data_IF_563486464529
#
_entry.id   IF_563486464529
#
_cell.length_a   1.000
_cell.length_b   1.000
_cell.length_c   1.000
_cell.angle_alpha   90.00
_cell.angle_beta   90.00
_cell.angle_gamma   90.00
#
_symmetry.space_group_name_H-M   'P 1'
#
loop_
_entity.id
_entity.type
_entity.pdbx_description
1 polymer ?
#
# COMPACT_ATOMS: atom_id res chain seq x y z
N UNK A 1 -0.63 3.62 11.66
CA UNK A 1 0.86 3.94 12.54
C UNK A 1 -0.40 3.55 13.51
N UNK A 2 0.47 1.89 14.34
CA UNK A 2 0.40 1.19 15.14
C UNK A 2 -0.87 0.48 14.94
N UNK A 3 -1.31 -0.42 13.11
CA UNK A 3 -2.54 -0.97 13.03
C UNK A 3 -2.13 -2.90 13.60
N UNK A 4 -2.96 -2.98 13.70
CA UNK A 4 -2.49 -4.65 14.24
C UNK A 4 -3.13 -5.24 12.50
N UNK A 5 -3.30 -4.50 11.41
CA UNK A 5 -3.85 -5.30 9.85
C UNK A 5 -3.53 -4.07 8.95
N UNK A 6 -3.34 -4.41 7.89
CA UNK A 6 -2.78 -3.21 6.74
C UNK A 6 -3.66 -3.18 6.15
N UNK A 7 -5.07 -3.14 6.43
CA UNK A 7 -6.00 -2.86 5.33
C UNK A 7 -6.37 -1.07 6.58
N UNK A 8 -6.50 -1.67 8.03
CA UNK A 8 -7.11 -0.64 8.51
C UNK A 8 -6.02 0.84 8.32
N UNK A 9 -4.60 0.21 8.04
CA UNK A 9 -3.27 1.47 8.55
C UNK A 9 -3.39 2.03 6.91
N UNK A 10 -3.82 1.40 5.51
CA UNK A 10 -4.50 1.98 4.61
C UNK A 10 -5.88 3.03 4.50
N UNK A 11 -6.74 2.70 5.56
CA UNK A 11 -7.57 3.13 5.49
C UNK A 11 -7.55 4.58 5.97
N UNK A 12 -6.82 4.38 7.30
CA UNK A 12 -6.45 5.61 8.13
C UNK A 12 -5.72 6.30 7.27
N UNK A 13 -4.79 5.69 6.23
CA UNK A 13 -3.85 6.91 5.59
C UNK A 13 -4.80 7.75 4.91
N UNK A 14 -5.53 6.95 4.15
CA UNK A 14 -6.67 7.84 3.07
C UNK A 14 -7.62 8.56 3.96
N UNK A 15 -7.93 8.44 4.79
CA UNK A 15 -8.97 9.32 5.79
C UNK A 15 -7.85 10.45 6.39
N UNK A 16 -6.94 10.76 6.74
CA UNK A 16 -6.23 11.55 7.25
C UNK A 16 -5.89 12.13 6.31
N UNK A 17 -5.16 11.71 4.78
CA UNK A 17 -5.09 12.47 4.08
C UNK A 17 -5.86 13.89 3.33
N UNK A 18 -7.49 12.99 3.35
CA UNK A 18 -8.40 13.57 2.78
C UNK A 18 -8.12 13.97 1.18
N UNK A 19 -8.87 14.70 0.76
CA UNK A 19 -9.02 15.75 -1.04
C UNK A 19 -7.37 15.88 -1.27
N UNK A 20 -6.21 15.67 -0.13
CA UNK A 20 -4.34 15.37 -0.54
C UNK A 20 -4.02 14.83 -1.82
N UNK A 21 -4.83 13.28 -1.02
CA UNK A 21 -4.66 11.78 -1.24
C UNK A 21 -4.32 11.50 -3.07
N UNK A 22 -5.09 12.15 -3.77
CA UNK A 22 -5.58 12.42 -5.51
C UNK A 22 -4.22 12.21 -5.58
N UNK A 23 -3.45 11.91 -6.84
CA UNK A 23 -2.30 11.77 -6.89
C UNK A 23 -1.19 11.98 -6.25
N UNK A 24 -1.04 11.50 -4.78
CA UNK A 24 0.05 11.06 -4.38
C UNK A 24 0.67 9.86 -4.42
N UNK A 25 1.56 10.07 -3.39
CA UNK A 25 2.63 8.65 -3.56
C UNK A 25 2.39 7.92 -2.76
N UNK A 26 2.18 6.66 -1.89
CA UNK A 26 2.11 5.92 -0.80
C UNK A 26 3.58 4.87 -0.55
N UNK A 27 3.94 4.87 0.66
CA UNK A 27 4.76 3.39 1.06
C UNK A 27 4.07 3.07 2.38
N UNK A 28 4.34 1.22 1.95
CA UNK A 28 3.90 0.64 2.59
C UNK A 28 5.46 0.02 3.66
N UNK A 29 5.79 0.10 5.20
CA UNK A 29 7.08 -0.33 6.02
C UNK A 29 6.94 -2.30 5.68
N UNK A 30 5.76 -2.68 5.44
CA UNK A 30 6.43 -3.98 5.21
C UNK A 30 4.82 -4.59 4.10
N UNK A 31 5.21 -5.92 3.26
CA UNK A 31 4.72 -6.11 1.92
C UNK A 31 2.93 -5.71 2.38
N UNK A 32 2.43 -6.06 1.26
CA UNK A 32 0.84 -6.22 1.31
C UNK A 32 0.45 -7.82 1.73
N UNK A 33 -0.20 -8.66 2.19
CA UNK A 33 -0.38 -9.50 2.36
C UNK A 33 -1.72 -10.53 1.29
N UNK A 34 -2.89 -9.12 1.33
CA UNK A 34 -3.50 -9.10 0.46
C UNK A 34 -3.70 -8.14 -0.68
N UNK A 35 -4.20 -8.12 -1.50
CA UNK A 35 -4.27 -6.74 -2.81
C UNK A 35 -5.18 -5.90 -2.04
N UNK A 36 -6.37 -6.09 -0.90
CA UNK A 36 -7.83 -5.31 -0.44
C UNK A 36 -6.90 -3.78 0.22
N UNK A 37 -5.38 -4.33 1.36
CA UNK A 37 -4.96 -3.39 1.70
C UNK A 37 -4.51 -2.42 0.16
N UNK A 38 -3.64 -3.03 -0.23
CA UNK A 38 -3.67 -1.94 -1.50
C UNK A 38 -4.55 -1.16 -2.70
N UNK A 39 -5.67 -1.90 -3.16
CA UNK A 39 -7.01 -1.23 -3.56
C UNK A 39 -7.92 0.11 -2.77
N UNK A 40 -7.24 0.00 -1.37
CA UNK A 40 -8.09 1.22 -0.48
C UNK A 40 -6.81 2.36 -1.48
N UNK A 41 -5.75 1.88 -1.24
CA UNK A 41 -4.92 3.33 -2.10
C UNK A 41 -5.26 3.67 -3.39
N UNK A 42 -5.88 2.70 -4.18
CA UNK A 42 -5.84 2.97 -5.50
C UNK A 42 -6.98 3.56 -5.48
N UNK A 43 -8.42 3.28 -5.28
CA UNK A 43 -9.16 3.38 -5.13
C UNK A 43 -9.48 5.39 -4.38
N UNK A 44 -8.37 5.48 -3.79
CA UNK A 44 -8.36 6.93 -3.16
C UNK A 44 -7.47 7.87 -3.78
N UNK A 45 -6.72 6.78 -5.35
CA UNK A 45 -5.90 8.06 -6.35
C UNK A 45 -4.72 8.32 -5.88
N UNK A 46 -4.13 7.09 -5.19
CA UNK A 46 -2.92 7.27 -4.88
C UNK A 46 -1.80 6.69 -6.31
N UNK A 47 -0.75 7.46 -6.95
CA UNK A 47 -0.27 6.69 -8.57
C UNK A 47 0.72 6.17 -8.47
N UNK A 48 1.35 5.90 -7.14
CA UNK A 48 2.58 5.21 -6.85
C UNK A 48 2.74 4.60 -5.76
N UNK A 49 3.39 3.15 -5.55
CA UNK A 49 3.36 2.19 -4.18
C UNK A 49 4.86 2.10 -4.04
N UNK A 50 5.26 2.18 -2.80
CA UNK A 50 6.31 1.81 -2.66
C UNK A 50 6.59 0.57 -1.29
N UNK A 51 6.55 -0.39 -1.74
CA UNK A 51 6.54 -1.72 -0.28
C UNK A 51 7.74 -2.83 -0.52
N UNK A 52 8.26 -3.10 0.31
CA UNK A 52 9.13 -4.62 0.40
C UNK A 52 8.61 -5.93 -0.62
N UNK A 53 7.66 -6.19 -0.54
CA UNK A 53 7.28 -7.40 -1.52
C UNK A 53 7.88 -9.07 -0.32
N UNK A 54 7.77 -9.96 -0.83
CA UNK A 54 8.21 -11.26 -0.23
C UNK A 54 6.94 -12.19 0.24
N UNK A 55 5.87 -11.83 -0.22
CA UNK A 55 4.48 -12.27 0.06
C UNK A 55 4.43 -13.05 -0.88
N UNK A 56 3.70 -14.58 -0.28
CA UNK A 56 3.61 -15.56 -1.55
C UNK A 56 2.44 -15.20 -2.21
N UNK A 57 1.66 -13.97 -2.11
CA UNK A 57 0.68 -13.52 -2.80
C UNK A 57 1.35 -12.10 -3.54
N UNK A 58 2.44 -12.21 -3.62
CA UNK A 58 2.85 -10.86 -4.59
C UNK A 58 2.30 -10.62 -5.89
N UNK A 59 2.14 -11.87 -6.38
CA UNK A 59 1.58 -11.91 -7.92
C UNK A 59 -0.07 -11.21 -7.80
N UNK A 60 -0.70 -11.47 -6.70
CA UNK A 60 -2.02 -10.81 -6.88
C UNK A 60 -2.22 -9.09 -6.61
N UNK A 61 -1.14 -9.26 -5.50
CA UNK A 61 -1.25 -7.33 -4.93
C UNK A 61 -0.64 -6.88 -6.29
N UNK A 62 0.68 -7.55 -7.45
CA UNK A 62 1.24 -6.89 -8.76
C UNK A 62 0.08 -6.95 -9.68
N UNK A 63 -1.06 -8.03 -9.58
CA UNK A 63 -1.44 -7.48 -10.76
C UNK A 63 -2.59 -6.35 -10.35
N UNK A 64 -3.11 -6.61 -9.24
CA UNK A 64 -4.05 -5.15 -9.11
C UNK A 64 -3.62 -3.61 -9.15
N UNK A 65 -1.86 -3.78 -8.87
CA UNK A 65 -1.52 -2.28 -9.04
C UNK A 65 -1.46 -2.37 -10.53
N UNK A 66 -1.23 -3.32 -11.66
CA UNK A 66 -1.08 -3.17 -13.05
C UNK A 66 -2.78 -2.98 -13.25
N UNK A 67 -3.20 -3.47 -12.92
CA UNK A 67 -4.81 -3.55 -13.42
C UNK A 67 -5.11 -1.73 -13.03
N UNK A 68 -5.08 -1.07 -12.02
CA UNK A 68 -4.92 0.40 -11.76
C UNK A 68 -4.28 1.11 -12.51
N UNK A 69 -3.22 0.77 -13.32
CA UNK A 69 -2.49 1.89 -13.89
C UNK A 69 -1.38 2.03 -13.41
N UNK A 70 -0.91 1.70 -11.98
CA UNK A 70 -0.24 2.37 -11.18
C UNK A 70 1.51 2.07 -10.95
N UNK A 71 1.97 2.93 -10.92
CA UNK A 71 3.98 2.31 -10.21
C UNK A 71 3.46 1.74 -9.08
N UNK A 72 4.22 0.63 -9.41
CA UNK A 72 4.37 -0.33 -8.14
C UNK A 72 6.07 -0.92 -7.97
N UNK A 73 6.32 -0.57 -7.01
CA UNK A 73 8.05 -0.20 -6.48
C UNK A 73 8.36 -1.32 -5.26
N UNK A 74 9.57 -2.51 -5.40
CA UNK A 74 9.57 -3.18 -4.13
C UNK A 74 11.37 -2.88 -4.09
N UNK A 75 11.52 -2.66 -2.33
CA UNK A 75 12.61 -2.29 -1.84
C UNK A 75 13.54 -3.41 -1.09
N UNK A 76 12.95 -4.45 -1.21
CA UNK A 76 13.79 -6.10 -0.56
C UNK A 76 13.88 -5.99 1.08
N UNK A 77 13.50 -4.89 1.16
CA UNK A 77 13.77 -4.63 2.65
C UNK A 77 12.55 -4.41 3.73
N UNK A 78 12.43 -4.50 4.57
CA UNK A 78 11.26 -4.13 5.59
C UNK A 78 11.39 -3.06 6.97
N UNK A 79 10.91 -1.73 7.10
CA UNK A 79 11.32 -1.30 8.33
C UNK A 79 10.04 -0.85 9.22
N UNK A 80 9.83 -2.51 9.93
CA UNK A 80 8.64 -2.32 11.61
C UNK A 80 9.27 -1.38 12.45
N UNK A 81 8.65 -0.65 12.97
CA UNK A 81 8.72 0.32 14.57
C UNK A 81 7.73 -0.23 15.21
N UNK A 82 7.96 -0.56 16.46
CA UNK A 82 7.31 -0.74 17.55
C UNK A 82 7.65 0.11 18.72
N UNK A 83 8.53 1.30 18.52
CA UNK A 83 8.59 2.31 19.48
C UNK A 83 7.66 3.43 19.94
#
# INVERSE_FOLDING_TARGET
MGQVNRVDSARLAVARAGDRVEGSVAASDAFFPFADGLSILLDAGVVAIVQPGGSVRDEEVIAAAKSAGIAMFFTGVRHFSHA
#
